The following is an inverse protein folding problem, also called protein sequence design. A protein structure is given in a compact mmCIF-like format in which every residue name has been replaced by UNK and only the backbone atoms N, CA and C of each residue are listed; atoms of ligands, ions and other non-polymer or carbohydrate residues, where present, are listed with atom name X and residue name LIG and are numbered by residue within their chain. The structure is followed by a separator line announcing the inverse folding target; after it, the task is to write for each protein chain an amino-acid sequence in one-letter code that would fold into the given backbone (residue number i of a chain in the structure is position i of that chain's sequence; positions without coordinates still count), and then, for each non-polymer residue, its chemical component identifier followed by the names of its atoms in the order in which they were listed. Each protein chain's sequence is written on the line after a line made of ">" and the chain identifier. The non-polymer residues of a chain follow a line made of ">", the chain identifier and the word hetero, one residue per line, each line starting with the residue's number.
data_IF_445436713984
#
_entry.id   IF_445436713984
#
_cell.length_a   1.000
_cell.length_b   1.000
_cell.length_c   1.000
_cell.angle_alpha   90.00
_cell.angle_beta   90.00
_cell.angle_gamma   90.00
#
_symmetry.space_group_name_H-M   'P 1'
#
loop_
_entity.id
_entity.type
_entity.pdbx_description
1 polymer ?
#
# COMPACT_ATOMS: atom_id res chain seq x y z
N UNK A 1 3.87 -20.40 1.79
CA UNK A 1 2.56 -19.55 1.13
C UNK A 1 2.21 -19.77 -0.12
N UNK A 2 1.17 -19.86 -0.29
CA UNK A 2 0.08 -20.68 -1.56
C UNK A 2 0.08 -20.20 -2.88
N UNK A 3 0.81 -18.81 -3.13
CA UNK A 3 1.34 -18.62 -4.11
C UNK A 3 1.98 -17.15 -3.92
N UNK A 4 2.59 -17.10 -5.47
CA UNK A 4 4.12 -15.67 -4.62
C UNK A 4 4.01 -14.73 -4.52
N UNK A 5 4.78 -14.28 -3.52
CA UNK A 5 4.28 -12.63 -2.82
C UNK A 5 5.47 -12.34 -2.20
N UNK A 6 5.74 -11.50 -1.59
CA UNK A 6 6.83 -10.62 -1.40
C UNK A 6 8.29 -11.47 -0.68
N UNK A 7 9.28 -11.06 -1.23
CA UNK A 7 10.11 -11.53 -1.21
C UNK A 7 11.14 -11.14 0.40
N UNK A 8 9.96 -10.55 1.01
CA UNK A 8 10.52 -10.20 2.51
C UNK A 8 10.09 -11.32 3.30
N UNK A 9 9.21 -12.14 2.92
CA UNK A 9 8.48 -13.20 3.58
C UNK A 9 9.70 -14.22 4.06
N UNK A 10 10.59 -14.23 2.64
CA UNK A 10 11.79 -15.05 3.02
C UNK A 10 13.11 -14.65 3.99
N UNK A 11 12.89 -13.28 4.72
CA UNK A 11 13.45 -12.68 5.73
C UNK A 11 12.99 -12.95 6.59
N UNK A 12 11.63 -12.82 6.74
CA UNK A 12 10.62 -13.54 7.64
C UNK A 12 10.80 -14.70 8.14
N UNK A 13 10.66 -15.63 7.59
CA UNK A 13 11.10 -16.83 7.32
C UNK A 13 12.24 -16.95 7.93
N UNK A 14 13.14 -16.92 7.86
CA UNK A 14 14.93 -17.03 8.55
C UNK A 14 14.64 -16.54 9.74
N UNK A 15 14.17 -15.33 10.23
CA UNK A 15 14.06 -14.64 11.36
C UNK A 15 12.97 -15.84 12.42
N UNK A 16 12.53 -16.24 11.78
CA UNK A 16 11.47 -17.08 12.64
C UNK A 16 12.33 -18.57 13.01
N UNK A 17 12.60 -18.89 12.10
CA UNK A 17 13.81 -20.06 11.99
C UNK A 17 14.66 -20.05 12.90
N UNK A 18 15.55 -18.80 13.40
CA UNK A 18 16.20 -18.30 14.31
C UNK A 18 15.53 -17.76 15.51
N UNK A 19 14.66 -17.58 15.79
CA UNK A 19 13.79 -17.20 17.06
C UNK A 19 13.15 -18.52 17.88
N UNK A 20 12.58 -19.20 17.32
CA UNK A 20 12.23 -20.47 17.58
C UNK A 20 12.96 -21.74 18.51
N UNK A 21 14.10 -21.38 18.32
CA UNK A 21 15.51 -21.81 19.00
C UNK A 21 15.53 -21.31 20.54
N UNK A 22 14.84 -20.19 20.32
CA UNK A 22 15.48 -18.85 21.44
C UNK A 22 13.94 -18.94 22.44
N UNK A 23 12.67 -18.61 21.77
CA UNK A 23 11.61 -18.30 22.57
C UNK A 23 10.61 -19.40 21.70
N UNK A 24 9.39 -18.86 22.64
CA UNK A 24 8.23 -19.79 21.63
C UNK A 24 7.42 -18.55 21.17
N UNK A 25 7.69 -16.77 21.75
CA UNK A 25 6.47 -15.72 21.54
C UNK A 25 7.25 -15.19 21.42
N UNK A 26 6.97 -14.40 20.26
CA UNK A 26 7.83 -13.18 19.54
C UNK A 26 6.50 -11.98 19.51
N UNK A 27 7.07 -10.66 19.87
CA UNK A 27 6.20 -9.63 19.41
C UNK A 27 6.39 -9.21 18.51
N UNK A 28 5.37 -8.65 17.23
CA UNK A 28 5.69 -8.43 16.41
C UNK A 28 5.25 -6.42 15.98
N UNK A 29 5.24 -5.67 15.05
CA UNK A 29 5.11 -4.62 15.27
C UNK A 29 4.17 -4.42 13.52
N UNK A 30 3.78 -5.63 13.51
CA UNK A 30 2.29 -5.09 12.53
C UNK A 30 1.42 -4.26 12.57
N UNK A 31 0.82 -3.35 11.87
CA UNK A 31 -0.47 -2.09 12.06
C UNK A 31 -0.08 -0.85 12.36
N UNK A 32 1.53 -1.15 13.14
CA UNK A 32 1.93 0.76 13.46
C UNK A 32 1.41 1.25 12.74
N UNK A 33 2.44 1.07 10.91
CA UNK A 33 2.20 2.19 10.30
C UNK A 33 0.98 2.70 9.92
N UNK A 34 -0.43 1.36 9.58
CA UNK A 34 -1.90 1.27 9.63
C UNK A 34 -2.77 2.20 10.80
N UNK A 35 -1.96 2.38 11.62
CA UNK A 35 -2.48 2.91 12.73
C UNK A 35 -2.27 4.52 13.12
N UNK A 36 -0.72 4.93 12.79
CA UNK A 36 -0.07 6.20 13.43
C UNK A 36 0.54 6.61 11.74
N UNK A 37 0.20 6.43 10.75
CA UNK A 37 0.24 7.02 8.76
C UNK A 37 2.16 6.85 8.97
N UNK A 38 2.69 5.62 9.32
CA UNK A 38 3.68 5.13 8.87
C UNK A 38 4.47 5.35 7.47
N UNK A 39 4.03 5.36 6.77
CA UNK A 39 3.84 4.76 5.46
C UNK A 39 4.05 6.42 4.68
N UNK A 40 5.36 6.32 3.54
CA UNK A 40 5.46 7.70 2.70
C UNK A 40 4.30 7.75 1.58
N UNK A 41 3.88 6.80 1.41
CA UNK A 41 2.48 6.85 0.39
C UNK A 41 1.40 7.41 0.84
N UNK A 42 0.99 7.62 2.20
CA UNK A 42 0.24 8.73 3.12
C UNK A 42 0.55 10.24 2.35
N UNK A 43 1.47 10.51 3.21
CA UNK A 43 2.21 11.61 2.45
C UNK A 43 1.94 12.22 1.42
N UNK A 44 2.44 10.93 0.21
CA UNK A 44 2.61 11.45 -1.15
C UNK A 44 1.60 11.45 -1.66
N UNK A 45 0.11 10.63 -1.15
CA UNK A 45 -0.85 11.38 -1.58
C UNK A 45 -1.61 12.53 -1.57
N UNK A 46 -1.07 13.11 -0.34
CA UNK A 46 -2.05 13.96 0.33
C UNK A 46 -0.92 15.58 -0.52
N UNK A 47 -0.09 15.52 -0.72
CA UNK A 47 1.07 16.06 -1.71
C UNK A 47 0.35 16.17 -3.22
N UNK A 48 -0.15 15.17 -3.77
CA UNK A 48 -0.69 14.97 -4.81
C UNK A 48 -1.83 15.62 -5.16
N UNK A 49 -2.77 15.43 -3.48
CA UNK A 49 -3.89 15.66 -3.92
C UNK A 49 -3.84 17.68 -4.18
N UNK A 50 -2.51 18.23 -3.02
CA UNK A 50 -2.46 19.97 -3.59
C UNK A 50 -1.52 19.85 -4.83
N UNK A 51 -0.93 18.94 -5.24
CA UNK A 51 -0.24 18.99 -6.52
C UNK A 51 -1.77 19.33 -7.57
N UNK A 52 -2.64 18.78 -7.61
CA UNK A 52 -4.15 18.04 -8.57
C UNK A 52 -4.61 19.79 -8.28
N UNK A 53 -4.18 20.93 -7.91
CA UNK A 53 -4.66 21.82 -7.64
C UNK A 53 -4.08 22.90 -8.96
N UNK A 54 -2.95 21.98 -9.48
CA UNK A 54 -2.02 23.36 -10.15
C UNK A 54 -2.85 22.54 -11.77
N UNK A 55 -3.57 23.68 -12.78
CA UNK A 55 -4.03 23.63 -13.60
C UNK A 55 -3.51 22.42 -14.77
N UNK A 56 -4.49 21.60 -14.94
CA UNK A 56 -4.19 20.25 -15.69
C UNK A 56 -3.79 20.15 -16.96
N UNK A 57 -4.13 21.41 -17.50
CA UNK A 57 -3.08 22.21 -18.87
C UNK A 57 -1.83 22.71 -18.72
N UNK A 58 -1.42 22.60 -17.35
CA UNK A 58 0.07 23.46 -17.03
C UNK A 58 0.80 21.66 -16.79
N UNK A 59 0.06 20.93 -15.75
CA UNK A 59 0.91 19.65 -15.63
C UNK A 59 0.75 18.89 -16.99
N UNK A 60 -0.24 18.57 -17.66
CA UNK A 60 -0.17 17.60 -18.87
C UNK A 60 1.19 18.40 -19.97
N UNK A 61 0.62 19.65 -20.45
CA UNK A 61 1.95 20.41 -21.43
C UNK A 61 3.15 21.00 -21.32
N UNK A 62 3.39 20.90 -19.86
CA UNK A 62 4.36 21.57 -19.58
C UNK A 62 5.20 20.78 -18.63
N UNK A 63 4.86 20.32 -17.58
CA UNK A 63 5.53 19.83 -16.02
C UNK A 63 5.60 17.78 -16.71
N UNK A 64 4.47 17.52 -17.03
CA UNK A 64 4.56 15.96 -17.57
C UNK A 64 5.86 15.81 -18.60
N UNK A 65 5.86 16.78 -19.78
CA UNK A 65 7.26 16.65 -20.40
C UNK A 65 8.59 16.41 -19.93
N UNK A 66 8.75 17.76 -18.90
CA UNK A 66 9.86 18.10 -18.52
C UNK A 66 10.27 17.18 -17.04
N UNK A 67 9.14 16.39 -16.55
CA UNK A 67 9.34 14.75 -15.76
C UNK A 67 9.87 13.99 -16.53
N UNK A 68 9.60 13.63 -17.96
CA UNK A 68 9.77 12.58 -18.72
C UNK A 68 11.54 13.08 -19.44
N UNK A 69 11.95 14.02 -19.28
CA UNK A 69 13.39 14.78 -19.79
C UNK A 69 14.22 14.43 -18.71
N UNK A 70 13.84 14.29 -17.35
CA UNK A 70 14.96 13.58 -16.19
C UNK A 70 14.96 12.43 -16.18
N UNK A 71 16.73 12.17 -15.97
CA UNK A 71 17.00 11.20 -15.94
C UNK A 71 16.79 9.67 -15.27
N UNK A 72 16.64 8.86 -15.57
CA UNK A 72 16.27 7.63 -14.83
C UNK A 72 17.28 6.87 -13.72
N UNK A 73 17.07 7.24 -12.72
CA UNK A 73 18.27 6.78 -11.69
C UNK A 73 17.80 5.18 -11.63
N UNK A 74 18.94 4.65 -11.15
CA UNK A 74 18.72 3.05 -11.32
C UNK A 74 18.14 2.35 -9.77
N UNK A 75 18.03 3.88 -8.83
CA UNK A 75 16.97 3.57 -7.77
C UNK A 75 15.85 3.66 -7.66
N UNK A 76 14.97 2.65 -7.13
CA UNK A 76 13.30 2.94 -7.27
C UNK A 76 12.87 4.51 -6.51
N UNK A 77 13.21 4.62 -5.05
CA UNK A 77 12.98 5.47 -4.30
C UNK A 77 13.81 7.36 -4.79
N UNK A 78 14.38 7.04 -6.27
CA UNK A 78 15.34 8.69 -6.84
C UNK A 78 14.02 9.56 -6.95
N UNK A 79 14.55 10.65 -6.62
CA UNK A 79 13.26 11.96 -6.57
C UNK A 79 12.82 12.17 -8.21
N UNK A 80 13.20 11.43 -9.06
CA UNK A 80 12.98 11.55 -10.59
C UNK A 80 11.73 10.28 -10.39
N UNK A 81 12.03 9.45 -10.02
CA UNK A 81 10.64 8.51 -9.82
C UNK A 81 9.36 9.10 -8.85
N UNK A 82 9.74 9.47 -7.59
CA UNK A 82 8.91 10.05 -7.02
C UNK A 82 8.31 10.93 -7.53
N UNK A 83 8.66 11.74 -8.22
CA UNK A 83 7.97 13.16 -9.24
C UNK A 83 6.81 12.67 -10.05
N UNK A 84 7.89 11.65 -10.94
CA UNK A 84 6.80 10.87 -11.99
C UNK A 84 5.10 10.00 -11.03
N UNK A 85 5.75 9.48 -10.13
CA UNK A 85 4.81 8.77 -9.61
C UNK A 85 3.54 9.90 -8.71
N UNK A 86 3.95 11.07 -7.88
CA UNK A 86 3.43 12.03 -7.46
C UNK A 86 2.53 12.79 -8.77
N UNK A 87 2.83 12.85 -9.89
CA UNK A 87 2.67 13.50 -11.36
C UNK A 87 1.65 12.75 -11.67
N UNK A 88 1.70 11.02 -11.84
CA UNK A 88 0.64 10.11 -12.14
C UNK A 88 -0.95 10.77 -11.24
N UNK A 89 -0.49 10.26 -10.15
CA UNK A 89 -1.56 10.60 -8.98
C UNK A 89 -2.55 11.66 -8.89
N UNK A 90 -1.72 12.76 -9.13
CA UNK A 90 -1.98 14.23 -9.19
C UNK A 90 -3.77 14.25 -10.40
N UNK A 91 -4.02 12.98 -11.32
CA UNK A 91 -4.39 12.87 -12.42
C UNK A 91 -6.07 12.12 -11.71
N UNK A 92 -5.49 11.30 -10.48
CA UNK A 92 -6.76 10.55 -10.31
C UNK A 92 -7.33 11.47 -9.00
N UNK A 93 -8.37 10.73 -8.28
CA UNK A 93 -9.40 10.94 -7.11
C UNK A 93 -9.52 10.88 -6.26
N UNK A 94 -9.57 11.11 -5.21
CA UNK A 94 -10.31 9.60 -3.71
C UNK A 94 -9.90 8.60 -3.48
N UNK A 95 -10.41 7.75 -3.50
CA UNK A 95 -10.17 5.80 -3.87
C UNK A 95 -9.40 5.39 -4.71
N UNK A 96 -9.61 6.35 -5.95
CA UNK A 96 -9.08 5.77 -7.30
C UNK A 96 -7.76 6.45 -7.10
N UNK A 97 -7.26 7.58 -6.50
CA UNK A 97 -5.45 7.74 -6.55
C UNK A 97 -5.19 6.92 -5.26
N UNK A 98 -6.01 6.89 -4.27
CA UNK A 98 -5.15 6.14 -3.32
C UNK A 98 -4.34 4.72 -3.64
N UNK A 99 -5.39 3.98 -4.54
CA UNK A 99 -5.67 2.56 -4.95
C UNK A 99 -4.52 2.98 -6.17
N UNK A 100 -4.29 4.07 -7.32
CA UNK A 100 -3.56 3.92 -8.12
C UNK A 100 -1.75 4.38 -7.17
N UNK A 101 -1.80 4.99 -5.97
CA UNK A 101 -0.53 4.51 -5.37
C UNK A 101 -0.02 3.53 -4.56
N UNK A 102 -1.15 2.30 -4.48
CA UNK A 102 -0.66 1.27 -3.94
C UNK A 102 -0.40 0.54 -5.78
N UNK A 103 -1.00 0.55 -6.23
CA UNK A 103 -0.49 -0.39 -7.72
C UNK A 103 0.81 0.36 -8.02
N UNK A 104 1.57 0.15 -7.03
CA UNK A 104 3.49 0.31 -7.19
C UNK A 104 3.84 -0.40 -8.29
N UNK A 105 3.63 -2.11 -8.34
CA UNK A 105 4.14 -2.83 -9.14
C UNK A 105 3.55 -2.89 -10.45
N UNK A 106 4.04 -2.68 -11.83
CA UNK A 106 4.27 -3.12 -12.69
C UNK A 106 2.50 -3.24 -13.50
N UNK A 107 1.88 -3.95 -12.96
CA UNK A 107 0.56 -4.56 -13.51
C UNK A 107 -0.97 -3.51 -13.08
N UNK A 108 -0.89 -2.35 -13.55
CA UNK A 108 -1.75 -1.51 -14.19
C UNK A 108 -2.98 -2.11 -15.03
N UNK A 109 -3.97 -1.63 -15.37
CA UNK A 109 -4.90 -2.19 -16.12
C UNK A 109 -4.42 -2.20 -17.54
N UNK A 110 -3.87 -1.66 -17.93
CA UNK A 110 -3.57 -1.71 -19.63
C UNK A 110 -2.58 -3.05 -19.75
N UNK A 111 -1.58 -3.24 -18.74
CA UNK A 111 -0.33 -4.18 -18.33
C UNK A 111 -0.78 -5.56 -18.84
N UNK A 112 -2.10 -5.44 -17.06
CA UNK A 112 -2.87 -6.89 -17.30
C UNK A 112 -3.24 -6.88 -18.90
N UNK A 113 -4.19 -6.14 -19.47
CA UNK A 113 -4.77 -6.24 -20.64
C UNK A 113 -3.87 -6.97 -21.84
N UNK A 114 -2.37 -6.32 -21.50
CA UNK A 114 -1.37 -7.00 -22.28
C UNK A 114 -0.73 -8.69 -21.99
N UNK A 115 -1.31 -8.78 -20.75
CA UNK A 115 -0.42 -10.17 -20.23
C UNK A 115 -1.53 -11.36 -20.26
N UNK A 116 -2.94 -10.87 -20.07
CA UNK A 116 -3.82 -12.26 -20.15
C UNK A 116 -4.48 -12.25 -21.65
N UNK A 117 -4.57 -13.79 -21.85
CA UNK A 117 -5.19 -13.96 -22.96
C UNK A 117 -6.95 -13.58 -22.76
N UNK A 118 -7.50 -13.57 -24.07
CA UNK A 118 -8.25 -13.09 -24.70
C UNK A 118 -9.84 -13.57 -23.37
N UNK A 119 -9.44 -15.58 -23.30
CA UNK A 119 -9.90 -16.22 -22.48
C UNK A 119 -10.02 -16.18 -21.47
N UNK A 120 -9.20 -15.07 -20.66
CA UNK A 120 -9.00 -14.85 -19.38
C UNK A 120 -9.23 -13.91 -19.00
N UNK A 121 -9.03 -12.35 -19.99
CA UNK A 121 -10.22 -11.89 -19.77
C UNK A 121 -11.24 -11.91 -19.75
N UNK A 122 -11.92 -12.79 -20.71
CA UNK A 122 -13.45 -12.83 -20.51
C UNK A 122 -14.50 -13.91 -18.97
N UNK A 123 -13.17 -14.73 -19.07
CA UNK A 123 -13.21 -15.10 -17.11
C UNK A 123 -13.12 -14.62 -16.17
N UNK A 124 -12.17 -13.57 -16.30
CA UNK A 124 -11.89 -12.54 -14.66
C UNK A 124 -13.35 -11.27 -15.45
N UNK A 125 -13.51 -11.10 -16.58
CA UNK A 125 -14.50 -10.42 -16.49
C UNK A 125 -14.46 -8.65 -16.29
N UNK A 126 -15.04 -7.69 -15.83
CA UNK A 126 -15.10 -6.60 -15.07
C UNK A 126 -14.27 -6.37 -14.22
N UNK A 127 -13.52 -7.11 -13.07
CA UNK A 127 -13.05 -7.05 -12.35
C UNK A 127 -12.46 -6.14 -12.53
N UNK A 128 -12.23 -5.45 -11.25
CA UNK A 128 -10.85 -3.96 -11.28
C UNK A 128 -10.77 -4.52 -10.18
N UNK A 129 -9.62 -4.93 -10.04
CA UNK A 129 -8.33 -4.78 -8.85
C UNK A 129 -8.40 -4.15 -7.68
N UNK A 130 -8.75 -2.66 -8.54
CA UNK A 130 -8.40 -1.48 -7.50
C UNK A 130 -9.40 -0.96 -7.09
N UNK A 131 -10.73 -1.78 -7.37
CA UNK A 131 -12.19 -1.59 -5.99
C UNK A 131 -11.70 -2.65 -4.88
N UNK A 132 -10.57 -3.17 -4.85
CA UNK A 132 -10.77 -3.55 -3.48
C UNK A 132 -9.98 -2.88 -1.98
N UNK A 133 -9.65 -2.02 -3.12
CA UNK A 133 -8.99 -0.22 -2.02
C UNK A 133 -9.99 0.35 -2.24
N UNK A 134 -10.52 1.10 -3.50
CA UNK A 134 -11.36 1.96 -3.47
C UNK A 134 -12.41 1.93 -2.42
N UNK A 135 -13.15 0.93 -2.64
CA UNK A 135 -14.44 0.60 -1.87
C UNK A 135 -14.50 0.97 -0.26
N UNK A 136 -13.28 0.18 0.50
CA UNK A 136 -13.13 1.06 1.72
C UNK A 136 -12.69 2.19 1.90
N UNK A 137 -11.77 2.82 0.99
CA UNK A 137 -11.73 3.83 1.13
C UNK A 137 -12.84 5.20 1.46
N UNK A 138 -13.91 4.56 0.03
CA UNK A 138 -14.71 5.59 -0.54
C UNK A 138 -15.86 5.22 0.65
N UNK A 139 -16.37 3.92 1.45
CA UNK A 139 -17.04 4.06 2.97
C UNK A 139 -16.71 4.25 4.17
N UNK A 140 -15.38 4.58 4.12
CA UNK A 140 -14.83 4.93 5.03
C UNK A 140 -15.52 6.79 5.54
N UNK A 141 -15.70 7.25 6.60
CA UNK A 141 -15.39 8.44 7.01
C UNK A 141 -14.40 9.29 7.47
N UNK A 142 -14.52 10.58 7.71
CA UNK A 142 -12.86 11.24 8.20
C UNK A 142 -12.42 12.13 7.51
N UNK A 143 -11.06 12.48 7.70
CA UNK A 143 -10.07 13.13 6.60
C UNK A 143 -9.01 11.76 5.46
N UNK A 144 -8.64 12.21 4.63
CA UNK A 144 -7.85 11.79 3.68
C UNK A 144 -7.32 10.77 4.01
N UNK A 145 -6.46 11.07 5.15
CA UNK A 145 -5.82 10.17 6.05
C UNK A 145 -6.46 9.11 6.51
N UNK A 146 -7.35 9.24 7.68
CA UNK A 146 -8.57 8.40 7.90
C UNK A 146 -8.93 6.97 6.82
N UNK A 147 -9.37 7.70 5.93
CA UNK A 147 -9.32 6.80 5.05
C UNK A 147 -8.76 5.83 4.59
N UNK A 148 -7.45 6.56 4.23
CA UNK A 148 -6.37 5.38 3.63
C UNK A 148 -5.85 4.93 5.00
N UNK A 149 -5.89 5.26 5.89
CA UNK A 149 -5.59 4.02 7.36
C UNK A 149 -6.63 3.39 7.39
N UNK A 150 -7.85 3.55 7.62
CA UNK A 150 -8.98 2.62 6.94
C UNK A 150 -8.97 1.35 5.96
N UNK A 151 -8.70 2.06 4.84
CA UNK A 151 -8.49 0.89 3.45
C UNK A 151 -7.43 0.00 3.80
N UNK A 152 -6.18 0.31 4.51
CA UNK A 152 -5.41 -0.38 4.77
C UNK A 152 -5.46 -1.31 5.68
N UNK A 153 -6.54 -0.87 6.96
CA UNK A 153 -6.46 -1.77 7.97
C UNK A 153 -7.09 -2.97 7.71
N UNK A 154 -8.39 -2.24 6.45
CA UNK A 154 -9.22 -4.10 6.51
C UNK A 154 -8.82 -4.49 4.80
N UNK A 155 -7.68 -4.14 4.69
CA UNK A 155 -7.37 -5.10 3.15
C UNK A 155 -5.92 -5.26 2.98
N UNK A 156 -5.44 -4.82 3.23
CA UNK A 156 -3.59 -4.58 2.78
C UNK A 156 -2.99 -5.47 4.20
N UNK A 157 -3.68 -4.93 5.62
CA UNK A 157 -3.03 -5.48 6.75
C UNK A 157 -3.09 -6.92 7.00
N UNK A 158 -4.49 -7.10 6.84
CA UNK A 158 -4.68 -8.43 6.90
C UNK A 158 -3.94 -9.48 5.74
N UNK A 159 -4.19 -9.03 4.58
CA UNK A 159 -3.67 -9.72 3.43
C UNK A 159 -2.26 -9.92 2.97
N UNK A 160 -1.24 -9.15 3.39
CA UNK A 160 -0.13 -8.92 3.11
C UNK A 160 0.68 -9.17 4.32
N UNK A 161 1.22 -7.59 5.66
CA UNK A 161 1.78 -7.88 6.38
C UNK A 161 1.50 -9.18 7.64
N UNK A 162 0.39 -9.49 8.05
CA UNK A 162 -0.13 -10.10 9.10
C UNK A 162 -0.04 -11.58 8.56
N UNK A 163 -0.70 -11.62 7.21
CA UNK A 163 -0.14 -13.01 6.71
C UNK A 163 0.87 -13.46 6.85
N UNK A 164 1.83 -12.60 6.09
CA UNK A 164 3.29 -12.95 5.85
C UNK A 164 4.13 -13.23 7.30
N UNK A 165 3.69 -12.51 8.53
CA UNK A 165 4.47 -12.80 9.87
C UNK A 165 3.46 -13.67 10.07
N UNK A 166 2.17 -14.12 10.21
CA UNK A 166 1.81 -15.25 10.75
C UNK A 166 2.33 -16.83 9.92
N UNK A 167 2.10 -17.14 8.95
CA UNK A 167 2.73 -18.18 8.11
C UNK A 167 4.54 -18.57 7.97
N UNK A 168 5.16 -17.42 8.23
CA UNK A 168 6.45 -17.54 8.63
C UNK A 168 6.76 -17.87 9.61
N UNK A 169 6.05 -17.28 10.95
CA UNK A 169 6.19 -17.78 12.52
C UNK A 169 6.01 -19.36 12.56
N UNK A 170 4.37 -19.66 12.12
CA UNK A 170 4.25 -20.71 12.10
C UNK A 170 4.63 -22.02 11.61
N UNK A 171 5.07 -21.03 10.36
CA UNK A 171 6.42 -22.63 9.72
C UNK A 171 7.00 -23.02 10.82
N UNK A 172 7.55 -22.75 11.76
CA UNK A 172 8.54 -22.69 12.70
C UNK A 172 7.71 -23.46 14.38
N UNK A 173 6.77 -22.88 14.55
CA UNK A 173 6.19 -23.57 15.42
C UNK A 173 5.71 -22.00 16.62
N UNK A 174 6.55 -21.00 15.92
CA UNK A 174 6.83 -19.81 16.89
C UNK A 174 5.51 -18.86 16.95
N UNK A 175 4.91 -18.45 17.93
CA UNK A 175 3.25 -17.34 18.06
C UNK A 175 3.91 -15.77 18.05
N UNK A 176 3.48 -15.38 17.25
CA UNK A 176 3.75 -13.98 16.87
C UNK A 176 2.44 -13.22 17.32
N UNK A 177 2.56 -12.04 18.20
CA UNK A 177 1.54 -11.29 18.52
C UNK A 177 2.00 -9.84 18.50
N UNK A 178 0.92 -9.44 17.48
CA UNK A 178 1.34 -7.61 16.98
C UNK A 178 0.20 -6.83 18.30
N UNK A 179 1.03 -6.42 19.12
CA UNK A 179 0.15 -5.24 19.99
C UNK A 179 -0.41 -4.35 19.61
N UNK A 180 -0.22 -3.53 18.33
CA UNK A 180 -1.09 -2.88 17.54
C UNK A 180 -2.17 -2.97 17.20
N UNK A 181 -2.17 -4.34 17.42
CA UNK A 181 -3.27 -5.10 16.19
C UNK A 181 -4.66 -5.22 17.88
N UNK A 182 -4.37 -4.91 18.71
CA UNK A 182 -5.18 -4.98 19.76
C UNK A 182 -6.59 -3.64 19.98
N UNK A 183 -7.55 -4.37 19.56
CA UNK A 183 -8.80 -3.93 19.65
C UNK A 183 -8.84 -2.31 20.11
N UNK A 184 -8.87 -2.15 21.65
CA UNK A 184 -8.99 -0.46 22.25
C UNK A 184 -7.89 0.43 21.67
N UNK A 185 -6.67 -0.58 21.23
CA UNK A 185 -5.65 0.66 21.25
C UNK A 185 -5.92 0.57 19.23
N UNK A 186 -6.74 0.11 18.56
CA UNK A 186 -6.61 0.31 17.07
C UNK A 186 -7.96 1.80 17.23
N UNK A 187 -8.93 1.63 18.28
CA UNK A 187 -10.18 2.69 18.70
C UNK A 187 -10.01 3.79 19.12
N UNK A 188 -8.67 3.83 20.02
CA UNK A 188 -8.09 5.12 20.53
C UNK A 188 -7.17 5.40 19.38
N UNK A 189 -6.29 4.97 19.01
CA UNK A 189 -5.65 5.22 17.74
C UNK A 189 -6.70 6.32 16.63
N UNK A 190 -7.87 5.37 15.94
CA UNK A 190 -8.66 5.67 15.13
C UNK A 190 -9.18 7.32 15.57
N UNK A 191 -10.03 7.94 16.88
CA UNK A 191 -9.66 8.59 18.32
C UNK A 191 -8.97 9.79 17.33
N UNK A 192 -7.65 9.28 17.56
CA UNK A 192 -6.30 10.74 17.59
C UNK A 192 -6.91 11.92 16.27
N UNK A 193 -6.31 12.73 16.32
CA UNK A 193 -6.26 13.80 15.38
C UNK A 193 -5.19 13.74 14.36
N UNK A 194 -5.28 13.97 13.35
CA UNK A 194 -4.67 13.20 11.78
C UNK A 194 -3.21 14.58 12.20
N UNK A 195 -3.18 15.03 13.02
CA UNK A 195 -1.94 15.79 13.31
C UNK A 195 -0.69 15.28 14.29
N UNK A 196 -1.41 13.54 15.25
CA UNK A 196 -0.62 13.21 16.31
C UNK A 196 -0.36 12.16 15.35
N UNK A 197 -0.54 11.56 14.39
CA UNK A 197 -0.68 10.55 13.97
C UNK A 197 0.50 10.64 12.68
#
# INVERSE_FOLDING_TARGET
>A
LDEPSDPLSLCAYHVAELAHEHVKVVIGGDGGDELFGGYDRYYGNLYASHYARVPSLLRRGLIGPALHLMPEAGWYKSKGHQLRWLHKLSFLEGGARYAGSLSYFYFDAARRAELFSDESHRRIGAFAAEAAIEDPFNRAMGEPLDRMLYADSMVRLPDHPVMITDRMTMAHGLEARSPFMDHKLVEFAARLPNRLK
#
